data_IF_723115875802
#
_entry.id   IF_723115875802
#
_cell.length_a   1.000
_cell.length_b   1.000
_cell.length_c   1.000
_cell.angle_alpha   90.00
_cell.angle_beta   90.00
_cell.angle_gamma   90.00
#
_symmetry.space_group_name_H-M   'P 1'
#
loop_
_entity.id
_entity.type
_entity.pdbx_description
1 polymer ?
#
# COMPACT_ATOMS: atom_id res chain seq x y z
N UNK A 1 -5.97 -6.60 8.51
CA UNK A 1 -6.54 -6.49 7.11
C UNK A 1 -5.30 -6.56 5.84
N UNK A 2 -5.59 -6.92 4.86
CA UNK A 2 -5.33 -7.50 3.93
C UNK A 2 -4.75 -6.26 2.51
N UNK A 3 -3.89 -5.72 2.43
CA UNK A 3 -3.64 -4.67 1.24
C UNK A 3 -3.08 -5.46 0.54
N UNK A 4 -3.21 -4.95 -0.92
CA UNK A 4 -2.52 -5.37 -2.50
C UNK A 4 -2.58 -4.37 -3.16
N UNK A 5 -1.16 -4.35 -3.33
CA UNK A 5 -0.78 -3.23 -4.74
C UNK A 5 -0.53 -4.22 -5.88
N UNK A 6 -0.56 -3.28 -7.41
CA UNK A 6 -1.17 -4.20 -8.02
C UNK A 6 -1.03 -3.04 -9.27
N UNK A 7 -0.44 -3.12 -10.40
CA UNK A 7 0.01 -2.37 -11.73
C UNK A 7 -1.52 -2.57 -12.66
N UNK A 8 -2.08 -0.88 -12.67
CA UNK A 8 -3.16 -0.76 -14.28
C UNK A 8 -2.55 -0.19 -15.47
N UNK A 9 -3.17 -1.14 -16.19
CA UNK A 9 -2.71 -0.30 -17.55
C UNK A 9 -4.08 0.60 -17.54
N UNK A 10 -3.58 2.14 -18.08
CA UNK A 10 -4.89 2.85 -18.89
C UNK A 10 -4.05 3.94 -19.84
N UNK A 11 -4.60 4.00 -21.10
CA UNK A 11 -4.13 4.31 -22.51
C UNK A 11 -2.78 4.06 -22.61
N UNK A 12 -1.95 2.99 -22.50
CA UNK A 12 -0.70 3.20 -22.69
C UNK A 12 0.26 3.66 -22.05
N UNK A 13 -0.47 3.76 -20.00
CA UNK A 13 0.34 4.08 -18.90
C UNK A 13 0.12 3.20 -18.10
N UNK A 14 1.18 3.08 -17.35
CA UNK A 14 1.32 2.07 -16.18
C UNK A 14 0.70 2.80 -14.77
N UNK A 15 -0.16 2.34 -14.39
CA UNK A 15 -0.63 2.95 -13.20
C UNK A 15 -0.59 1.76 -11.93
N UNK A 16 -0.10 2.28 -11.00
CA UNK A 16 -0.07 1.78 -9.36
C UNK A 16 -1.54 2.08 -9.12
N UNK A 17 -2.03 0.61 -8.32
CA UNK A 17 -3.26 0.89 -7.37
C UNK A 17 -3.24 0.18 -6.19
N UNK A 18 -4.24 0.16 -4.90
CA UNK A 18 -3.43 -0.50 -4.20
C UNK A 18 -5.31 -0.99 -3.68
N UNK A 19 -5.54 -1.75 -3.31
CA UNK A 19 -7.03 -2.38 -2.61
C UNK A 19 -6.65 -2.68 -1.28
N UNK A 20 -7.41 -2.79 -0.11
CA UNK A 20 -7.77 -2.92 1.23
C UNK A 20 -9.15 -3.89 1.59
N UNK A 21 -8.64 -4.88 2.22
CA UNK A 21 -9.68 -5.74 2.33
C UNK A 21 -10.13 -5.81 4.48
N UNK A 22 -11.03 -5.26 4.64
CA UNK A 22 -11.39 -5.06 5.52
C UNK A 22 -12.43 -6.36 5.92
N UNK A 23 -11.76 -7.07 7.25
CA UNK A 23 -13.17 -8.77 7.47
C UNK A 23 -13.02 -9.44 6.46
N UNK A 24 -14.39 -9.76 6.07
CA UNK A 24 -14.72 -10.68 4.83
C UNK A 24 -14.99 -10.16 3.37
N UNK A 25 -15.56 -8.84 3.58
CA UNK A 25 -16.24 -8.49 2.66
C UNK A 25 -15.99 -7.10 2.39
N UNK A 26 -15.45 -6.58 3.01
CA UNK A 26 -15.07 -4.97 2.93
C UNK A 26 -13.78 -4.30 2.04
N UNK A 27 -14.28 -3.87 0.97
CA UNK A 27 -13.13 -3.67 -0.06
C UNK A 27 -12.76 -1.99 0.07
N UNK A 28 -11.49 -1.80 0.28
CA UNK A 28 -11.20 -0.18 0.19
C UNK A 28 -10.63 -0.21 -0.72
N UNK A 29 -11.21 0.88 -1.98
CA UNK A 29 -10.14 1.15 -3.37
C UNK A 29 -9.05 2.12 -2.65
N UNK A 30 -7.94 2.17 -3.28
CA UNK A 30 -7.20 3.08 -3.00
C UNK A 30 -6.96 3.91 -4.23
N UNK A 31 -6.03 5.05 -4.29
CA UNK A 31 -5.46 6.20 -5.65
C UNK A 31 -5.27 5.41 -6.49
N UNK A 32 -5.67 5.65 -7.74
CA UNK A 32 -4.42 5.69 -8.75
C UNK A 32 -3.69 6.11 -9.20
N UNK A 33 -2.22 6.30 -9.13
CA UNK A 33 -1.23 6.94 -9.36
C UNK A 33 -0.53 6.36 -10.65
N UNK A 34 0.50 7.48 -10.99
CA UNK A 34 1.50 7.12 -11.89
C UNK A 34 2.67 6.66 -11.39
N UNK A 35 3.16 4.89 -12.01
CA UNK A 35 3.95 3.77 -11.29
C UNK A 35 5.21 4.46 -11.81
N UNK A 36 5.73 5.05 -12.34
CA UNK A 36 7.09 5.74 -12.95
C UNK A 36 8.01 4.67 -12.53
N UNK A 37 9.21 5.07 -12.89
CA UNK A 37 10.16 3.69 -12.36
C UNK A 37 10.70 4.05 -10.95
N UNK A 38 9.82 4.33 -9.90
CA UNK A 38 10.81 4.31 -8.89
C UNK A 38 9.24 3.31 -8.29
N UNK A 39 9.88 3.00 -6.42
CA UNK A 39 8.74 2.67 -5.72
C UNK A 39 7.43 3.55 -5.80
N UNK A 40 6.08 3.31 -6.09
CA UNK A 40 4.76 3.72 -6.03
C UNK A 40 4.69 4.10 -4.66
N UNK A 41 4.35 5.64 -4.02
CA UNK A 41 4.10 6.27 -3.04
C UNK A 41 3.70 5.93 -2.24
N UNK A 42 2.26 5.34 -2.54
CA UNK A 42 2.04 4.63 -0.98
C UNK A 42 2.31 2.97 -0.60
N UNK A 43 3.09 2.56 -1.55
CA UNK A 43 4.09 0.99 -1.23
C UNK A 43 4.82 1.78 -0.44
N UNK A 44 5.70 2.33 -0.79
CA UNK A 44 6.60 3.62 -0.16
C UNK A 44 6.58 3.24 1.38
N UNK A 45 5.13 3.76 1.62
CA UNK A 45 4.78 4.47 2.62
C UNK A 45 4.30 3.40 3.82
N UNK A 46 3.83 2.67 3.05
CA UNK A 46 3.53 0.88 3.74
C UNK A 46 4.22 0.50 4.18
N UNK A 47 5.43 0.11 3.51
CA UNK A 47 6.79 -0.24 3.68
C UNK A 47 7.39 0.74 5.16
N UNK A 48 7.53 2.08 5.15
CA UNK A 48 7.73 2.74 6.02
C UNK A 48 7.11 2.80 7.43
N UNK A 49 5.95 2.57 7.55
CA UNK A 49 5.04 2.47 8.49
C UNK A 49 5.27 1.38 9.33
N UNK A 50 5.42 0.48 8.75
CA UNK A 50 5.46 -1.05 9.05
C UNK A 50 6.53 -1.28 9.81
N UNK A 51 8.24 -1.28 8.90
CA UNK A 51 9.38 -1.27 9.29
C UNK A 51 9.68 -0.72 10.32
N UNK A 52 8.76 0.69 10.56
CA UNK A 52 9.52 1.38 11.70
C UNK A 52 8.18 1.60 13.16
N UNK A 53 7.30 0.58 12.80
CA UNK A 53 6.11 0.87 13.59
C UNK A 53 5.27 1.58 13.76
N UNK A 54 5.45 2.95 12.96
CA UNK A 54 4.34 3.84 13.36
C UNK A 54 2.94 3.80 13.57
N UNK A 55 2.56 4.31 14.64
CA UNK A 55 1.04 4.02 15.48
C UNK A 55 0.25 4.92 14.43
N UNK A 56 -1.13 4.89 14.10
CA UNK A 56 -2.18 6.02 13.56
C UNK A 56 -1.42 6.59 12.39
N UNK A 57 -0.61 6.13 11.94
CA UNK A 57 -0.43 6.84 10.39
C UNK A 57 -1.42 6.11 9.61
N UNK A 58 -1.20 6.04 8.24
CA UNK A 58 -2.09 6.39 7.15
C UNK A 58 -2.39 4.79 6.72
N UNK A 59 -1.55 4.01 6.92
CA UNK A 59 -2.26 2.31 7.08
C UNK A 59 -3.27 2.31 7.94
N UNK A 60 -2.78 2.50 9.19
CA UNK A 60 -3.90 2.16 10.47
C UNK A 60 -4.71 2.68 10.70
N UNK A 61 -5.36 4.12 10.18
CA UNK A 61 -6.70 4.92 10.01
C UNK A 61 -7.23 4.02 8.69
N UNK A 62 -6.50 3.59 7.73
CA UNK A 62 -7.07 2.78 6.75
C UNK A 62 -8.36 1.50 7.20
N UNK A 63 -6.68 0.87 8.27
CA UNK A 63 -7.64 -0.14 8.64
C UNK A 63 -8.87 0.00 9.90
N UNK A 64 -8.70 1.07 10.36
CA UNK A 64 -10.12 2.00 11.39
C UNK A 64 -11.06 2.45 10.65
N UNK A 65 -11.20 2.37 9.58
CA UNK A 65 -12.00 2.40 8.76
C UNK A 65 -12.26 4.14 8.29
N UNK A 66 -11.01 4.90 8.45
CA UNK A 66 -10.59 5.85 7.85
C UNK A 66 -11.22 6.34 6.30
N UNK A 67 -12.04 7.39 5.47
CA UNK A 67 -12.05 7.93 4.83
C UNK A 67 -11.81 8.83 3.94
N UNK A 68 -10.43 8.83 3.18
CA UNK A 68 -9.60 9.86 2.74
C UNK A 68 -10.38 10.36 1.44
N UNK A 69 -10.58 11.88 0.75
CA UNK A 69 -10.64 12.04 -0.18
C UNK A 69 -9.85 11.55 -1.55
N UNK A 70 -8.89 11.40 -0.84
CA UNK A 70 -7.82 10.70 -2.20
C UNK A 70 -8.25 9.77 -2.63
N UNK A 71 -8.96 8.77 -2.14
CA UNK A 71 -9.01 7.04 -2.69
C UNK A 71 -10.60 6.79 -3.01
N UNK A 72 -11.01 7.98 -3.38
CA UNK A 72 -12.47 8.23 -4.38
C UNK A 72 -13.87 7.62 -3.65
N UNK A 73 -13.39 7.26 -2.59
CA UNK A 73 -14.63 6.66 -2.25
C UNK A 73 -15.49 7.96 -1.76
N UNK A 74 -17.04 7.58 -0.92
CA UNK A 74 -18.02 8.12 -0.63
C UNK A 74 -17.28 8.35 0.84
N UNK A 75 -17.01 9.82 1.55
CA UNK A 75 -16.76 9.93 2.57
C UNK A 75 -17.79 9.68 3.89
N UNK A 76 -17.48 8.96 4.67
CA UNK A 76 -18.38 8.84 5.67
C UNK A 76 -18.29 9.70 7.18
N UNK A 77 -19.11 9.96 8.33
CA UNK A 77 -19.09 10.26 9.25
C UNK A 77 -17.87 9.91 9.97
N UNK A 78 -18.09 8.70 10.31
CA UNK A 78 -17.18 8.09 10.90
C UNK A 78 -15.73 8.15 10.57
N UNK A 79 -16.16 7.75 8.95
CA UNK A 79 -14.44 7.35 8.27
C UNK A 79 -13.28 9.56 8.21
N UNK A 80 -14.25 9.86 8.11
CA UNK A 80 -13.81 11.17 8.94
C UNK A 80 -13.18 11.51 10.02
N UNK A 81 -13.97 11.41 11.12
CA UNK A 81 -13.71 11.68 12.55
C UNK A 81 -12.55 10.80 12.76
N UNK A 82 -11.85 9.58 12.54
CA UNK A 82 -11.03 8.95 12.08
C UNK A 82 -9.87 9.73 11.84
N UNK A 83 -9.84 10.12 11.12
CA UNK A 83 -8.82 11.31 10.35
C UNK A 83 -8.67 12.27 11.72
N UNK A 84 -9.90 13.11 11.43
CA UNK A 84 -9.54 14.31 12.32
C UNK A 84 -8.92 13.96 13.92
N UNK A 85 -9.60 12.91 14.38
CA UNK A 85 -8.69 12.16 15.98
C UNK A 85 -7.64 12.16 16.28
N UNK A 86 -6.74 11.43 14.94
CA UNK A 86 -4.99 11.44 14.49
C UNK A 86 -4.57 11.95 13.27
N UNK A 87 -5.16 13.34 13.92
CA UNK A 87 -4.06 14.39 12.38
C UNK A 87 -2.84 14.75 12.66
N UNK A 88 -2.29 14.71 14.02
CA UNK A 88 -1.10 14.87 14.27
C UNK A 88 -0.09 13.33 14.29
N UNK A 89 -0.65 12.72 14.53
CA UNK A 89 0.12 11.52 14.05
C UNK A 89 -0.19 10.92 12.19
N UNK A 90 -1.14 11.43 11.64
CA UNK A 90 -1.15 11.67 10.38
C UNK A 90 0.00 12.45 9.57
N UNK A 91 -0.10 13.19 10.22
CA UNK A 91 1.08 14.47 9.54
C UNK A 91 2.40 13.87 9.85
N UNK A 92 3.01 13.16 11.44
CA UNK A 92 3.82 12.81 11.34
C UNK A 92 4.47 11.83 10.72
N UNK A 93 3.74 10.68 9.83
CA UNK A 93 3.64 9.65 9.15
C UNK A 93 3.96 9.98 7.85
N UNK A 94 3.76 11.41 7.65
CA UNK A 94 4.23 11.95 5.96
C UNK A 94 5.14 12.35 5.93
N UNK A 95 6.01 13.02 7.07
CA UNK A 95 7.27 13.83 7.63
C UNK A 95 8.23 12.73 7.89
N UNK A 96 7.65 11.29 8.32
CA UNK A 96 8.44 9.96 8.45
C UNK A 96 8.71 9.28 7.13
N UNK A 97 7.91 9.38 6.48
CA UNK A 97 7.63 8.92 4.69
C UNK A 97 9.09 9.53 4.22
N UNK A 98 8.40 11.06 3.98
CA UNK A 98 9.49 11.87 3.37
C UNK A 98 11.02 11.53 3.81
N UNK A 99 11.25 11.72 5.32
CA UNK A 99 12.86 11.52 5.68
C UNK A 99 13.20 10.03 5.24
N UNK A 100 12.33 9.34 5.00
CA UNK A 100 13.22 7.94 4.89
C UNK A 100 13.10 7.36 3.18
N UNK A 101 12.25 8.12 2.95
CA UNK A 101 12.50 8.16 1.27
C UNK A 101 14.00 9.25 0.89
N UNK A 102 14.09 10.01 1.38
CA UNK A 102 15.14 10.80 1.29
C UNK A 102 16.58 10.09 1.00
N UNK A 103 16.78 9.94 2.64
CA UNK A 103 17.55 8.78 2.97
C UNK A 103 17.90 7.80 2.06
N UNK A 104 17.17 6.66 2.07
CA UNK A 104 16.95 5.60 1.22
C UNK A 104 17.30 6.36 -0.63
N UNK A 105 16.89 6.85 -1.02
CA UNK A 105 17.94 7.50 -2.62
C UNK A 105 19.08 7.94 -2.16
N UNK A 106 19.30 8.42 -0.79
CA UNK A 106 20.62 8.94 -0.65
C UNK A 106 21.79 8.31 -0.29
N UNK A 107 21.24 6.84 -0.53
CA UNK A 107 22.32 5.54 -0.20
C UNK A 107 22.77 4.91 1.48
N UNK A 108 21.50 5.42 1.89
CA UNK A 108 21.25 4.94 3.33
C UNK A 108 20.94 3.27 3.58
N UNK A 109 21.90 2.48 4.23
CA UNK A 109 21.74 1.43 4.54
C UNK A 109 20.84 0.65 5.45
N UNK A 110 20.22 1.50 6.04
CA UNK A 110 19.07 1.57 7.44
C UNK A 110 18.08 0.17 7.28
N UNK A 111 17.63 -0.71 7.97
CA UNK A 111 16.76 -1.96 7.98
C UNK A 111 15.31 -1.19 7.02
N UNK A 112 15.10 0.07 7.06
CA UNK A 112 13.76 0.87 6.34
C UNK A 112 14.77 0.94 5.19
N UNK A 113 15.86 1.62 4.98
CA UNK A 113 16.18 1.53 3.68
C UNK A 113 16.20 0.27 2.65
N UNK A 114 16.66 -0.77 3.48
CA UNK A 114 16.64 -2.14 2.55
C UNK A 114 15.29 -3.28 2.56
N UNK A 115 14.34 -2.22 3.49
CA UNK A 115 13.32 -2.97 3.17
C UNK A 115 12.59 -2.43 1.92
N UNK A 116 12.52 -1.00 1.55
CA UNK A 116 12.25 -0.36 0.51
C UNK A 116 13.28 -0.82 -0.77
N UNK A 117 14.10 -1.12 -0.69
CA UNK A 117 14.69 -1.85 -1.91
C UNK A 117 14.15 -2.56 -2.25
N UNK A 118 14.15 -3.82 -1.27
CA UNK A 118 13.01 -5.13 -1.46
C UNK A 118 12.04 -4.45 -2.15
N UNK A 119 10.99 -4.38 -1.62
CA UNK A 119 10.23 -3.42 -2.04
C UNK A 119 9.94 -3.44 -3.62
N UNK A 120 10.84 -2.09 -3.69
CA UNK A 120 11.02 -2.08 -5.01
C UNK A 120 11.35 -2.44 -5.96
N UNK A 121 12.71 -3.80 -5.78
CA UNK A 121 12.63 -5.04 -6.62
C UNK A 121 11.77 -5.81 -6.82
N UNK A 122 10.55 -6.25 -5.80
CA UNK A 122 9.64 -6.88 -6.13
C UNK A 122 8.70 -6.49 -6.88
N UNK A 123 8.19 -4.75 -6.76
CA UNK A 123 7.45 -4.00 -7.86
C UNK A 123 7.74 -4.27 -9.16
N UNK A 124 9.04 -3.74 -9.25
CA UNK A 124 9.62 -3.99 -10.45
C UNK A 124 9.08 -5.79 -11.32
N UNK A 125 9.30 -6.74 -10.70
CA UNK A 125 9.21 -7.55 -11.00
C UNK A 125 7.73 -8.19 -11.16
N UNK A 126 7.11 -7.23 -10.76
CA UNK A 126 5.34 -7.37 -10.97
C UNK A 126 4.99 -7.33 -12.25
N UNK A 127 4.10 -8.34 -12.65
CA UNK A 127 3.25 -8.65 -13.96
C UNK A 127 2.06 -7.93 -13.82
N UNK A 128 1.45 -7.93 -14.99
CA UNK A 128 0.14 -7.31 -15.12
C UNK A 128 -0.68 -7.92 -14.18
N UNK A 129 -1.23 -9.19 -14.04
CA UNK A 129 -1.84 -9.69 -13.20
C UNK A 129 -1.77 -10.13 -11.88
N UNK A 130 -0.39 -9.89 -11.31
CA UNK A 130 0.12 -9.78 -10.17
C UNK A 130 -0.01 -9.18 -9.22
N UNK A 131 -0.34 -9.48 -7.97
CA UNK A 131 -0.66 -8.40 -6.91
C UNK A 131 0.60 -8.97 -5.50
N UNK A 132 1.34 -7.66 -5.10
CA UNK A 132 2.22 -7.96 -3.78
C UNK A 132 0.77 -7.48 -2.66
N UNK A 133 0.61 -8.39 -1.83
CA UNK A 133 -0.19 -8.84 -0.79
C UNK A 133 0.40 -8.59 0.57
N UNK A 134 0.37 -7.85 1.71
CA UNK A 134 0.40 -7.67 2.80
C UNK A 134 -0.39 -7.54 3.85
N UNK A 135 -0.59 -8.11 5.04
CA UNK A 135 -1.15 -7.90 6.11
C UNK A 135 -1.13 -6.90 7.19
N UNK A 136 -1.87 -5.88 7.55
CA UNK A 136 -1.52 -5.02 8.39
C UNK A 136 -2.74 -5.11 10.05
N UNK A 137 -1.61 -4.94 10.88
CA UNK A 137 -0.29 -4.68 10.74
C UNK A 137 0.44 -5.64 10.06
N UNK A 138 1.84 -5.78 9.73
CA UNK A 138 2.53 -6.34 9.54
C UNK A 138 3.32 -6.99 11.00
N UNK A 139 3.55 -8.12 10.76
CA UNK A 139 3.73 -9.27 12.11
C UNK A 139 5.57 -8.66 11.52
N UNK A 140 6.27 -9.22 12.41
CA UNK A 140 7.62 -9.02 12.32
C UNK A 140 8.85 -9.23 11.21
N UNK A 141 8.66 -8.04 10.51
CA UNK A 141 9.24 -8.33 8.98
C UNK A 141 8.31 -8.49 8.37
N UNK A 142 8.99 -7.07 7.00
CA UNK A 142 7.78 -7.27 5.67
C UNK A 142 7.77 -9.05 4.93
N UNK A 143 6.87 -9.84 5.25
CA UNK A 143 6.82 -10.83 3.93
C UNK A 143 6.21 -10.67 3.26
N UNK A 144 6.51 -10.38 1.85
CA UNK A 144 5.92 -9.97 0.85
C UNK A 144 5.27 -11.26 0.10
N UNK A 145 4.18 -11.81 0.13
CA UNK A 145 3.82 -12.72 -0.57
C UNK A 145 3.49 -12.03 -2.26
N UNK A 146 3.89 -12.85 -3.27
CA UNK A 146 2.87 -12.43 -4.66
C UNK A 146 2.15 -13.09 -4.55
N UNK A 147 0.75 -13.15 -4.53
CA UNK A 147 -0.59 -13.76 -5.26
C UNK A 147 -0.39 -13.35 -6.82
N UNK A 148 -0.23 -15.02 -7.67
CA UNK A 148 -0.83 -14.73 -9.13
C UNK A 148 -2.57 -14.48 -8.55
N UNK A 149 -3.11 -14.34 -9.43
CA UNK A 149 -4.42 -14.68 -9.53
C UNK A 149 -4.48 -15.78 -11.04
N UNK A 150 -4.67 -16.91 -9.89
CA UNK A 150 -5.24 -18.31 -10.48
C UNK A 150 -6.44 -18.01 -11.58
N UNK A 151 -6.32 -17.27 -12.15
CA UNK A 151 -7.94 -17.42 -13.38
C UNK A 151 -8.25 -18.74 -13.46
N UNK A 152 -8.90 -19.67 -12.73
CA UNK A 152 -9.23 -21.01 -12.84
C UNK A 152 -10.40 -21.31 -13.74
N UNK A 153 -9.86 -21.18 -15.09
CA UNK A 153 -10.83 -22.00 -16.37
C UNK A 153 -11.04 -22.76 -15.89
N UNK A 154 -12.70 -22.95 -15.95
CA UNK A 154 -13.19 -24.04 -15.58
C UNK A 154 -13.19 -24.80 -17.03
N UNK A 155 -12.77 -25.95 -17.69
CA UNK A 155 -12.96 -26.28 -18.38
C UNK A 155 -13.93 -27.15 -18.26
N UNK A 156 -15.41 -26.83 -19.34
CA UNK A 156 -16.45 -27.85 -19.14
C UNK A 156 -15.58 -29.03 -20.15
N UNK A 157 -15.54 -30.07 -19.53
CA UNK A 157 -15.47 -30.81 -20.92
C UNK A 157 -16.96 -31.17 -20.84
N UNK A 158 -17.25 -31.83 -21.73
CA UNK A 158 -18.33 -32.05 -22.29
C UNK A 158 -18.81 -33.67 -22.29
#
# INVERSE_FOLDING_TARGET
VRVEFFKVDSHGRQLSAWEATRGKRTRVPGTVMAAGKGIPHDLAQYVIEAATGYRNGFWDLVSKGATFKSTGRRRTKPGRAVIVEHRTELAGAEELAGLHLARWRGGDRSAVSDALSRALHQWRGLSADEHLAFDWPSPAGIVVQVDGSSSGVAEHRR
#
